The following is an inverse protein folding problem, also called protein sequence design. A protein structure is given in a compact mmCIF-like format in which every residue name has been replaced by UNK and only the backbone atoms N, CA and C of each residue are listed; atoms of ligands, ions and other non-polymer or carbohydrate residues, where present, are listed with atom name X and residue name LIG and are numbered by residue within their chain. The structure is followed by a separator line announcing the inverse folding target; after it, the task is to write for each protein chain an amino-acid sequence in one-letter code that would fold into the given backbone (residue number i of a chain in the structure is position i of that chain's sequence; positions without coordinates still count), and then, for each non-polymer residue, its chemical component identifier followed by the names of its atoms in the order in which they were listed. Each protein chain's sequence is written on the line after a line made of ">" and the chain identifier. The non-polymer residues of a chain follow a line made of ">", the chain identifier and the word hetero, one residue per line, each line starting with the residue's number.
data_IF_394678053099
#
_entry.id   IF_394678053099
#
_cell.length_a   1.000
_cell.length_b   1.000
_cell.length_c   1.000
_cell.angle_alpha   90.00
_cell.angle_beta   90.00
_cell.angle_gamma   90.00
#
_symmetry.space_group_name_H-M   'P 1'
#
loop_
_entity.id
_entity.type
_entity.pdbx_description
1 polymer ?
#
# COMPACT_ATOMS: atom_id res chain seq x y z
N UNK A 1 -10.14 -2.77 5.95
CA UNK A 1 -9.63 -2.58 4.41
C UNK A 1 -8.66 -3.12 4.06
N UNK A 2 -7.67 -2.69 4.99
CA UNK A 2 -6.23 -2.97 5.06
C UNK A 2 -5.88 -4.71 4.98
N UNK A 3 -6.88 -5.28 5.52
CA UNK A 3 -6.90 -6.73 5.24
C UNK A 3 -7.20 -7.13 4.31
N UNK A 4 -8.39 -6.24 3.78
CA UNK A 4 -8.87 -6.99 2.19
C UNK A 4 -7.40 -6.33 1.10
N UNK A 5 -6.86 -5.17 1.38
CA UNK A 5 -6.07 -5.28 0.47
C UNK A 5 -4.49 -5.59 0.35
N UNK A 6 -3.94 -6.38 1.59
CA UNK A 6 -2.98 -7.22 1.87
C UNK A 6 -3.38 -9.31 1.63
N UNK A 7 -4.86 -9.05 1.24
CA UNK A 7 -5.44 -10.43 1.07
C UNK A 7 -5.28 -10.52 -0.61
N UNK A 8 -5.71 -9.57 -1.10
CA UNK A 8 -5.60 -9.21 -2.67
C UNK A 8 -4.06 -9.20 -3.19
N UNK A 9 -3.40 -8.05 -2.27
CA UNK A 9 -1.28 -8.79 -2.59
C UNK A 9 -1.31 -10.18 -2.24
N UNK A 10 -1.92 -11.10 -1.38
CA UNK A 10 -1.38 -12.68 -1.13
C UNK A 10 -1.82 -13.47 -2.34
N UNK A 11 -2.89 -13.33 -2.87
CA UNK A 11 -3.73 -13.81 -4.17
C UNK A 11 -2.49 -13.65 -5.35
N UNK A 12 -2.56 -12.26 -5.58
CA UNK A 12 -1.56 -11.73 -6.37
C UNK A 12 -0.01 -12.65 -6.41
N UNK A 13 0.41 -12.15 -5.38
CA UNK A 13 2.01 -12.80 -5.10
C UNK A 13 1.82 -14.39 -5.13
N UNK A 14 0.74 -15.09 -5.06
CA UNK A 14 0.94 -16.60 -5.16
C UNK A 14 0.55 -17.25 -6.66
N UNK A 15 -0.45 -16.11 -7.32
CA UNK A 15 0.02 -16.01 -8.92
C UNK A 15 1.35 -15.97 -9.38
N UNK A 16 1.80 -14.31 -8.93
CA UNK A 16 3.16 -14.60 -9.37
C UNK A 16 3.95 -15.47 -9.15
N UNK A 17 4.02 -16.80 -8.18
CA UNK A 17 4.83 -17.68 -7.81
C UNK A 17 4.48 -18.65 -8.50
N UNK A 18 3.55 -18.87 -9.18
CA UNK A 18 3.27 -19.89 -10.17
C UNK A 18 3.61 -19.63 -11.60
N UNK A 19 3.82 -18.35 -11.68
CA UNK A 19 3.94 -18.03 -13.52
C UNK A 19 5.45 -18.58 -13.11
N UNK A 20 6.48 -17.56 -12.64
CA UNK A 20 7.72 -17.52 -12.50
C UNK A 20 8.43 -19.52 -12.50
N UNK A 21 7.44 -20.72 -11.67
CA UNK A 21 7.97 -21.61 -11.61
C UNK A 21 7.82 -22.44 -13.37
N UNK A 22 7.07 -21.61 -14.08
CA UNK A 22 6.28 -22.54 -14.98
C UNK A 22 7.53 -21.95 -16.24
N UNK A 23 7.95 -23.06 -17.13
CA UNK A 23 8.66 -23.28 -18.17
C UNK A 23 8.37 -22.39 -19.61
N UNK A 24 6.78 -22.13 -19.81
CA UNK A 24 6.45 -21.36 -20.62
C UNK A 24 5.21 -20.86 -19.68
N UNK A 25 4.73 -19.52 -20.29
CA UNK A 25 3.70 -18.69 -19.66
C UNK A 25 2.59 -18.55 -20.92
N UNK A 26 1.48 -18.85 -20.43
CA UNK A 26 0.50 -18.19 -21.34
C UNK A 26 -0.19 -16.73 -21.66
N UNK A 27 -0.61 -16.59 -22.69
CA UNK A 27 -0.86 -14.91 -23.20
C UNK A 27 -1.42 -14.03 -22.44
N UNK A 28 -2.24 -14.85 -21.24
CA UNK A 28 -3.27 -14.60 -20.51
C UNK A 28 -2.58 -13.99 -19.08
N UNK A 29 -1.37 -14.94 -18.91
CA UNK A 29 -0.44 -14.49 -17.62
C UNK A 29 0.39 -13.57 -18.54
N UNK A 30 1.25 -13.46 -19.66
CA UNK A 30 2.30 -12.63 -20.26
C UNK A 30 1.10 -10.95 -19.98
N UNK A 31 -0.21 -11.05 -20.14
CA UNK A 31 -0.78 -10.01 -19.84
C UNK A 31 -0.98 -9.46 -18.77
N UNK A 32 -1.32 -10.41 -17.89
CA UNK A 32 -1.29 -10.22 -16.35
C UNK A 32 -0.17 -9.44 -15.74
N UNK A 33 1.19 -10.22 -16.31
CA UNK A 33 2.88 -9.72 -15.68
C UNK A 33 2.68 -8.45 -16.05
N UNK A 34 2.49 -7.96 -17.50
CA UNK A 34 2.50 -6.79 -17.83
C UNK A 34 1.44 -5.71 -17.59
N UNK A 35 0.35 -5.96 -17.00
CA UNK A 35 -0.22 -5.57 -15.94
C UNK A 35 -0.09 -4.60 -14.55
N UNK A 36 0.71 -5.83 -13.84
CA UNK A 36 1.51 -5.76 -12.77
C UNK A 36 2.98 -5.02 -12.76
N UNK A 37 3.41 -4.85 -14.01
CA UNK A 37 4.54 -4.24 -14.09
C UNK A 37 4.56 -2.50 -14.20
N UNK A 38 3.40 -2.65 -14.88
CA UNK A 38 3.17 -1.01 -14.90
C UNK A 38 2.43 -0.58 -13.47
N UNK A 39 1.42 -1.37 -12.69
CA UNK A 39 0.54 -1.16 -11.27
C UNK A 39 1.97 -0.99 -10.18
N UNK A 40 3.15 -1.68 -10.69
CA UNK A 40 3.90 -1.37 -9.35
C UNK A 40 5.48 -0.69 -9.74
N UNK A 41 5.18 0.19 -11.21
CA UNK A 41 6.07 1.02 -11.51
C UNK A 41 7.58 0.42 -12.10
N UNK A 42 7.82 -0.75 -12.82
CA UNK A 42 8.76 -1.43 -13.36
C UNK A 42 9.11 -1.25 -14.96
N UNK A 43 9.38 -0.20 -15.10
CA UNK A 43 9.03 -0.32 -16.74
C UNK A 43 10.55 -1.29 -17.22
N UNK A 44 11.38 -1.21 -16.57
CA UNK A 44 12.35 -2.80 -16.93
C UNK A 44 11.83 -4.03 -16.83
N UNK A 45 10.62 -4.27 -16.61
CA UNK A 45 9.85 -5.63 -16.46
C UNK A 45 10.91 -7.14 -15.82
N UNK A 46 11.19 -6.54 -14.66
CA UNK A 46 12.35 -7.36 -13.80
C UNK A 46 11.10 -8.10 -12.75
N UNK A 47 10.92 -9.33 -13.10
CA UNK A 47 10.67 -10.62 -11.78
C UNK A 47 11.20 -10.18 -11.19
N UNK A 48 12.36 -10.24 -10.31
CA UNK A 48 13.00 -9.99 -9.22
C UNK A 48 12.96 -8.43 -8.71
N UNK A 49 12.48 -7.69 -9.06
CA UNK A 49 12.25 -6.25 -8.29
C UNK A 49 10.63 -6.27 -8.37
N UNK A 50 9.84 -6.82 -8.93
CA UNK A 50 8.13 -7.49 -8.88
C UNK A 50 7.84 -7.61 -7.46
N UNK A 51 8.44 -9.28 -7.71
CA UNK A 51 8.34 -10.00 -6.19
C UNK A 51 8.43 -9.62 -5.01
N UNK A 52 9.77 -8.41 -5.33
CA UNK A 52 9.86 -7.31 -3.99
C UNK A 52 9.09 -6.48 -3.78
N UNK A 53 8.14 -5.98 -4.63
CA UNK A 53 7.43 -4.79 -4.51
C UNK A 53 6.12 -5.05 -4.58
N UNK A 54 5.24 -6.49 -5.04
CA UNK A 54 4.12 -7.01 -4.74
C UNK A 54 4.42 -7.77 -3.44
N UNK A 55 4.33 -6.97 -2.19
CA UNK A 55 4.24 -7.93 -1.00
C UNK A 55 3.31 -7.65 -0.12
N UNK A 56 2.88 -7.54 1.03
CA UNK A 56 1.71 -7.08 2.21
C UNK A 56 2.65 -5.76 3.18
N UNK A 57 2.01 -5.09 3.30
CA UNK A 57 2.05 -4.26 4.96
C UNK A 57 1.69 -4.83 5.37
N UNK A 58 2.23 -5.05 7.34
CA UNK A 58 2.15 -5.33 8.28
C UNK A 58 0.39 -4.59 8.75
N UNK A 59 -0.56 -5.09 8.87
CA UNK A 59 -1.72 -4.37 9.44
C UNK A 59 -0.99 -3.34 10.77
N UNK A 60 -0.86 -3.88 11.86
CA UNK A 60 -0.18 -3.35 12.93
C UNK A 60 0.53 -2.12 12.70
N UNK A 61 1.83 -2.54 11.80
CA UNK A 61 2.87 -1.34 11.24
C UNK A 61 1.69 -0.37 10.66
N UNK A 62 0.46 -0.65 9.49
CA UNK A 62 -0.24 0.42 8.98
C UNK A 62 -1.13 1.35 9.73
N UNK A 63 -1.76 0.44 10.79
CA UNK A 63 -2.55 1.23 12.51
C UNK A 63 -1.44 2.13 13.24
N UNK A 64 -0.26 1.74 13.43
CA UNK A 64 0.27 2.41 14.29
C UNK A 64 0.87 3.96 13.00
N UNK A 65 0.91 3.78 11.78
CA UNK A 65 1.56 4.94 11.15
C UNK A 65 0.21 5.99 11.01
N UNK A 66 -0.78 5.47 10.54
CA UNK A 66 -2.60 5.39 10.78
C UNK A 66 -2.93 6.81 12.02
N UNK A 67 -2.77 5.54 13.27
CA UNK A 67 -2.33 6.63 14.81
C UNK A 67 -1.29 7.87 14.85
N UNK A 68 -0.02 7.47 14.73
CA UNK A 68 0.64 8.76 14.61
C UNK A 68 0.64 9.85 13.65
N UNK A 69 0.28 9.35 12.12
CA UNK A 69 -0.38 11.11 11.41
C UNK A 69 -1.27 11.50 11.52
N UNK A 70 -2.51 10.63 12.37
CA UNK A 70 -3.94 11.47 12.96
C UNK A 70 -4.13 11.93 14.30
N UNK A 71 -2.38 11.55 14.90
CA UNK A 71 -2.41 11.97 16.20
C UNK A 71 -3.28 11.53 17.22
N UNK A 72 -3.38 9.91 17.29
CA UNK A 72 -4.34 9.14 17.65
C UNK A 72 -5.77 9.22 17.49
N UNK A 73 -6.51 9.72 16.32
CA UNK A 73 -7.70 10.21 16.12
C UNK A 73 -8.42 11.14 16.42
N UNK A 74 -7.16 11.90 17.25
CA UNK A 74 -7.57 13.33 17.93
C UNK A 74 -7.72 14.50 16.17
N UNK A 75 -6.72 14.38 15.45
CA UNK A 75 -6.79 15.86 14.44
C UNK A 75 -8.52 15.38 14.00
N UNK A 76 -8.76 16.93 13.55
CA UNK A 76 -10.06 16.99 13.04
C UNK A 76 -10.71 16.04 11.84
N UNK A 77 -9.03 16.03 11.30
CA UNK A 77 -9.09 14.92 9.88
C UNK A 77 -9.60 13.51 9.59
N UNK A 78 -8.81 13.11 11.06
CA UNK A 78 -9.09 11.81 12.00
C UNK A 78 -10.78 11.62 11.84
N UNK A 79 -10.94 12.60 12.17
CA UNK A 79 -12.85 12.58 12.75
C UNK A 79 -13.70 12.37 11.88
N UNK A 80 -13.04 13.34 10.69
CA UNK A 80 -13.92 13.70 9.70
C UNK A 80 -13.51 12.62 8.41
N UNK A 81 -13.11 11.31 8.91
CA UNK A 81 -12.48 10.62 7.90
C UNK A 81 -11.71 11.18 6.41
N UNK A 82 -10.93 12.03 6.87
CA UNK A 82 -10.09 12.59 5.36
C UNK A 82 -8.52 12.36 5.48
N UNK A 83 -8.22 11.67 6.05
CA UNK A 83 -6.24 11.13 5.72
C UNK A 83 -6.17 10.30 7.32
N UNK A 84 -6.25 9.32 7.08
CA UNK A 84 -5.81 7.90 7.90
C UNK A 84 -4.13 7.95 7.73
N UNK A 85 -3.80 8.41 6.66
CA UNK A 85 -2.68 8.25 6.09
C UNK A 85 -1.73 9.56 5.85
N UNK A 86 -2.13 10.88 5.84
CA UNK A 86 -1.10 11.71 5.25
C UNK A 86 -1.15 11.85 3.92
N UNK A 87 -1.71 10.96 2.89
CA UNK A 87 -1.44 11.37 1.96
C UNK A 87 -3.02 11.92 0.95
N UNK A 88 -2.87 13.36 0.69
CA UNK A 88 -3.60 14.42 0.38
C UNK A 88 -3.38 13.99 -0.95
N UNK A 89 -4.18 13.64 -2.36
CA UNK A 89 -4.44 14.44 -3.40
C UNK A 89 -5.35 15.10 -3.34
N UNK A 90 -4.62 16.70 -3.45
CA UNK A 90 -5.52 18.05 -4.06
C UNK A 90 -5.72 17.76 -5.01
N UNK A 91 -6.24 16.84 -5.54
CA UNK A 91 -7.42 16.88 -7.08
C UNK A 91 -8.55 18.28 -5.91
N UNK A 92 -8.56 19.70 -6.80
CA UNK A 92 -9.50 20.85 -6.44
C UNK A 92 -10.62 20.24 -7.09
N UNK A 93 -11.55 19.19 -7.49
CA UNK A 93 -12.76 18.79 -7.88
C UNK A 93 -13.36 18.62 -6.66
N UNK A 94 -13.90 19.29 -5.82
CA UNK A 94 -14.94 19.03 -4.63
C UNK A 94 -16.15 17.97 -5.77
N UNK A 95 -15.87 16.33 -5.40
CA UNK A 95 -16.98 16.05 -5.53
C UNK A 95 -18.32 16.34 -5.13
N UNK A 96 -19.43 16.72 -5.37
CA UNK A 96 -20.54 17.70 -4.77
C UNK A 96 -21.50 16.28 -4.98
N UNK A 97 -22.13 15.49 -3.42
CA UNK A 97 -22.66 14.76 -3.38
C UNK A 97 -24.25 15.18 -4.57
N UNK A 98 -24.42 14.34 -5.56
CA UNK A 98 -26.16 14.12 -5.87
C UNK A 98 -26.85 14.17 -4.71
N UNK A 99 -28.07 15.23 -4.73
CA UNK A 99 -29.04 14.73 -3.66
C UNK A 99 -29.47 13.04 -3.97
N UNK A 100 -29.04 12.41 -2.82
CA UNK A 100 -29.78 10.68 -1.88
C UNK A 100 -29.20 10.62 -0.86
N UNK A 101 -30.15 10.92 -0.09
CA UNK A 101 -29.96 10.76 1.34
C UNK A 101 -28.77 10.58 2.29
N UNK A 102 -28.56 12.09 2.39
CA UNK A 102 -27.39 12.98 2.67
C UNK A 102 -26.31 11.72 3.87
N UNK A 103 -27.24 11.17 5.13
CA UNK A 103 -26.43 9.80 5.45
C UNK A 103 -26.22 8.67 5.10
N UNK A 104 -26.51 8.06 3.95
CA UNK A 104 -26.08 7.03 3.44
C UNK A 104 -24.92 7.61 2.62
N UNK A 105 -25.16 7.85 1.51
CA UNK A 105 -24.45 8.70 0.61
C UNK A 105 -22.97 9.33 1.33
N UNK A 106 -23.03 9.44 2.50
CA UNK A 106 -21.60 10.48 3.11
C UNK A 106 -21.00 9.66 3.44
N UNK A 107 -21.53 8.36 4.08
CA UNK A 107 -20.55 7.20 4.60
C UNK A 107 -20.00 6.69 3.86
N UNK A 108 -20.74 6.12 1.98
CA UNK A 108 -20.51 5.42 1.21
C UNK A 108 -18.87 6.31 0.85
N UNK A 109 -19.42 7.81 0.55
CA UNK A 109 -17.82 8.85 0.34
C UNK A 109 -17.01 8.51 0.97
N UNK A 110 -16.97 8.77 2.51
CA UNK A 110 -16.11 8.69 3.43
C UNK A 110 -14.85 7.17 3.62
N UNK A 111 -15.84 6.01 2.77
CA UNK A 111 -15.48 4.46 2.58
C UNK A 111 -14.67 4.60 1.56
N UNK A 112 -15.42 5.03 0.35
CA UNK A 112 -14.25 4.91 -0.93
C UNK A 112 -12.99 6.04 -0.59
N UNK A 113 -13.39 7.17 0.03
CA UNK A 113 -11.91 7.92 0.33
C UNK A 113 -11.26 6.77 1.04
N UNK A 114 -11.47 6.44 2.25
CA UNK A 114 -10.58 5.64 3.50
C UNK A 114 -10.04 4.39 2.81
N UNK A 115 -10.88 3.74 1.86
CA UNK A 115 -10.40 2.44 0.96
C UNK A 115 -9.05 3.20 -0.28
N UNK A 116 -9.49 4.14 -1.26
CA UNK A 116 -8.60 4.52 -1.51
C UNK A 116 -6.88 4.92 -0.91
N UNK A 117 -7.09 6.03 -0.05
CA UNK A 117 -6.11 5.99 0.97
C UNK A 117 -5.21 5.15 1.13
N UNK A 118 -5.97 3.74 1.78
CA UNK A 118 -5.17 2.75 2.05
C UNK A 118 -4.22 2.49 1.14
N UNK A 119 -4.94 2.32 -0.46
CA UNK A 119 -4.03 1.60 -1.78
C UNK A 119 -3.10 3.00 -1.95
N UNK A 120 -3.45 3.98 -1.32
CA UNK A 120 -1.89 5.13 -2.02
C UNK A 120 -1.15 4.74 -1.18
N UNK A 121 -1.54 4.52 0.42
CA UNK A 121 -0.29 3.77 1.37
C UNK A 121 0.35 2.97 1.28
N UNK A 122 -0.43 2.09 0.33
CA UNK A 122 0.38 0.92 0.32
C UNK A 122 1.20 0.96 -0.94
N UNK A 123 0.81 1.29 -2.20
CA UNK A 123 1.07 1.96 -3.52
C UNK A 123 2.53 2.48 -2.95
N UNK A 124 2.51 3.28 -2.10
CA UNK A 124 3.88 4.12 -2.26
C UNK A 124 4.65 3.46 -1.09
N UNK A 125 4.54 2.62 0.10
CA UNK A 125 5.53 1.67 0.38
C UNK A 125 5.83 0.53 -0.59
N UNK A 126 5.15 0.17 -1.78
CA UNK A 126 5.66 -1.07 -2.52
C UNK A 126 6.38 -0.16 -3.76
N UNK A 127 6.60 0.95 -4.10
CA UNK A 127 6.93 1.45 -5.39
C UNK A 127 7.98 2.60 -4.93
N UNK A 128 7.97 3.53 -3.91
CA UNK A 128 8.66 4.39 -3.92
C UNK A 128 10.12 4.27 -3.60
N UNK A 129 10.65 5.10 -4.11
CA UNK A 129 12.35 5.14 -3.80
C UNK A 129 12.46 5.41 -2.53
N UNK A 130 12.51 6.20 -1.47
CA UNK A 130 12.53 6.47 -0.25
C UNK A 130 12.07 4.84 0.59
N UNK A 131 11.25 3.73 0.30
CA UNK A 131 11.16 2.93 1.04
C UNK A 131 11.29 1.92 0.82
N UNK A 132 12.52 1.75 -0.38
CA UNK A 132 13.86 0.94 -0.98
C UNK A 132 14.02 -0.11 0.06
N UNK A 133 14.97 0.66 1.22
CA UNK A 133 15.31 -0.43 2.13
C UNK A 133 14.17 -0.81 3.13
N UNK A 134 12.66 -0.70 3.56
CA UNK A 134 11.85 -1.03 4.01
C UNK A 134 11.86 -2.57 2.99
N UNK A 135 11.61 -2.57 1.71
CA UNK A 135 11.16 -3.70 1.08
C UNK A 135 12.31 -4.40 1.00
N UNK A 136 13.49 -4.30 1.10
CA UNK A 136 14.53 -5.10 1.11
C UNK A 136 14.46 -5.70 2.46
N UNK A 137 14.42 -5.10 3.45
CA UNK A 137 14.18 -5.58 4.91
C UNK A 137 13.23 -7.25 4.80
N UNK A 138 12.35 -6.25 4.55
CA UNK A 138 10.49 -7.15 4.29
C UNK A 138 10.79 -8.56 2.66
N UNK A 139 11.96 -8.23 2.12
CA UNK A 139 11.89 -9.58 1.46
C UNK A 139 13.30 -10.61 1.74
N UNK A 140 14.56 -10.14 3.02
CA UNK A 140 15.16 -10.49 3.57
C UNK A 140 14.19 -11.45 4.95
N UNK A 141 12.79 -10.95 5.56
CA UNK A 141 12.62 -11.65 5.93
C UNK A 141 11.61 -12.99 5.74
N UNK A 142 11.42 -12.52 3.90
CA UNK A 142 10.42 -13.76 3.22
C UNK A 142 11.51 -14.97 3.05
N UNK A 143 12.57 -14.36 2.60
CA UNK A 143 13.80 -15.38 1.79
C UNK A 143 14.43 -16.09 3.55
N UNK A 144 14.43 -15.66 4.35
CA UNK A 144 14.43 -16.40 5.91
C UNK A 144 13.32 -17.47 5.83
N UNK A 145 12.35 -17.61 6.10
CA UNK A 145 10.99 -17.24 6.40
C UNK A 145 10.41 -17.50 7.19
N UNK A 146 10.30 -16.07 7.66
CA UNK A 146 10.50 -15.51 8.81
C UNK A 146 8.84 -14.82 8.73
N UNK A 147 8.27 -14.09 9.65
CA UNK A 147 6.80 -13.69 9.52
C UNK A 147 7.36 -11.93 9.38
N UNK A 148 6.57 -11.34 8.42
CA UNK A 148 6.70 -10.14 8.37
C UNK A 148 6.50 -9.28 9.59
N UNK A 149 7.46 -9.13 10.58
CA UNK A 149 7.50 -8.42 12.41
C UNK A 149 7.50 -6.78 12.24
N UNK A 150 6.38 -6.21 12.70
CA UNK A 150 5.86 -5.15 12.71
C UNK A 150 6.90 -4.57 13.26
N UNK A 151 7.23 -4.68 14.17
CA UNK A 151 8.52 -3.66 14.95
C UNK A 151 9.81 -3.80 14.22
N UNK A 152 10.29 -5.17 13.85
CA UNK A 152 11.77 -4.96 12.85
C UNK A 152 11.43 -3.72 11.64
N UNK A 153 10.20 -3.97 10.82
CA UNK A 153 9.91 -3.30 9.70
C UNK A 153 9.50 -1.84 9.81
N UNK A 154 9.64 -1.72 11.28
CA UNK A 154 9.04 0.36 11.44
C UNK A 154 10.15 0.79 11.47
N UNK A 155 11.25 0.30 11.74
CA UNK A 155 12.75 0.96 12.39
C UNK A 155 12.73 1.79 10.89
N UNK A 156 12.50 1.10 9.60
CA UNK A 156 12.97 1.34 8.01
C UNK A 156 12.04 2.32 7.90
N UNK A 157 10.95 3.33 8.51
CA UNK A 157 10.22 3.93 8.25
C UNK A 157 10.77 4.98 9.40
N UNK A 158 10.97 4.82 10.63
CA UNK A 158 11.64 5.68 11.35
C UNK A 158 12.49 6.73 11.27
N UNK A 159 13.64 6.39 10.18
CA UNK A 159 14.90 6.86 9.75
C UNK A 159 14.33 7.73 8.50
N UNK A 160 13.76 7.70 8.06
CA UNK A 160 12.96 8.51 7.10
C UNK A 160 11.97 9.76 7.42
N UNK A 161 11.74 10.11 8.48
CA UNK A 161 10.52 11.09 9.38
C UNK A 161 12.07 11.73 10.08
N UNK A 162 13.13 11.11 10.39
CA UNK A 162 13.93 12.16 10.93
C UNK A 162 14.86 12.82 9.94
N UNK A 163 15.19 12.59 8.78
CA UNK A 163 15.68 13.22 7.59
C UNK A 163 14.95 14.34 6.99
N UNK A 164 13.53 14.30 7.25
CA UNK A 164 12.43 15.32 6.48
C UNK A 164 12.61 16.55 7.50
N UNK A 165 13.21 16.39 8.88
CA UNK A 165 12.91 17.22 10.03
C UNK A 165 13.99 17.71 10.10
N UNK A 166 15.43 17.68 9.19
CA UNK A 166 16.86 17.98 9.53
C UNK A 166 16.59 18.52 8.23
N UNK A 167 15.97 18.69 7.10
CA UNK A 167 16.13 19.97 5.93
C UNK A 167 15.05 20.81 5.90
#
# INVERSE_FOLDING_TARGET
>A
LILQENNNIRLDRKRLFSIINKSNNTELEKKWLKKKYKQYGIPSRDLSILKIRMDQVPVSLALAQAAKETGWGTSRFAQEGNALFGQWTWSGEGLKPKEADESQGHKVMKFNVLQASVRAYQRNLNTHKTYKEFRLARAQLRDAGKPLDSIILSKYLDEYLSLIHIS
#
